data_IF_582254477037
#
_entry.id   IF_582254477037
#
_cell.length_a   1.000
_cell.length_b   1.000
_cell.length_c   1.000
_cell.angle_alpha   90.00
_cell.angle_beta   90.00
_cell.angle_gamma   90.00
#
_symmetry.space_group_name_H-M   'P 1'
#
loop_
_entity.id
_entity.type
_entity.pdbx_description
1 polymer ?
#
# COMPACT_ATOMS: atom_id res chain seq x y z
N UNK A 1 -11.20 -30.59 18.88
CA UNK A 1 -10.25 -30.54 18.29
C UNK A 1 -10.31 -31.00 16.93
N UNK A 2 -10.02 -30.62 15.98
CA UNK A 2 -9.79 -30.76 14.39
C UNK A 2 -8.56 -31.03 14.13
N UNK A 3 -7.93 -32.26 13.98
CA UNK A 3 -6.55 -32.06 13.34
C UNK A 3 -6.65 -32.27 11.67
N UNK A 4 -5.89 -31.46 11.11
CA UNK A 4 -5.93 -31.38 9.61
C UNK A 4 -4.39 -32.18 9.25
N UNK A 5 -4.60 -33.18 8.70
CA UNK A 5 -3.43 -33.90 7.98
C UNK A 5 -3.67 -33.19 6.51
N UNK A 6 -1.90 -32.65 6.02
CA UNK A 6 -1.93 -32.54 4.66
C UNK A 6 -1.01 -34.06 4.60
N UNK A 7 -1.13 -34.43 3.76
CA UNK A 7 -0.07 -35.59 2.72
C UNK A 7 -0.15 -35.07 1.11
N UNK A 8 1.10 -35.22 0.71
CA UNK A 8 1.31 -35.00 -0.34
C UNK A 8 2.41 -36.33 -1.04
N UNK A 9 2.02 -36.60 -1.84
CA UNK A 9 2.97 -38.25 -2.58
C UNK A 9 4.04 -37.38 -3.70
N UNK A 10 4.13 -36.24 -3.61
CA UNK A 10 5.09 -35.65 -4.47
C UNK A 10 4.99 -34.53 -4.94
N UNK A 11 6.09 -33.31 -4.96
CA UNK A 11 6.06 -32.24 -5.16
C UNK A 11 5.85 -31.31 -3.99
N UNK A 12 6.47 -30.31 -4.20
CA UNK A 12 6.56 -28.99 -2.60
C UNK A 12 5.57 -28.88 -2.29
N UNK A 13 4.97 -28.52 -0.61
CA UNK A 13 4.25 -28.04 -0.36
C UNK A 13 4.73 -26.62 -0.17
N UNK A 14 4.49 -25.46 -1.00
CA UNK A 14 4.58 -23.84 -0.46
C UNK A 14 3.97 -23.40 0.71
N UNK A 15 2.83 -23.54 0.84
CA UNK A 15 2.04 -23.25 1.93
C UNK A 15 0.78 -24.13 2.38
N UNK A 16 0.03 -23.47 3.22
CA UNK A 16 -1.50 -23.78 3.53
C UNK A 16 -2.38 -22.30 3.66
N UNK A 17 -3.30 -21.93 3.34
CA UNK A 17 -4.39 -20.83 3.61
C UNK A 17 -5.75 -21.35 3.60
N UNK A 18 -5.99 -20.85 4.94
CA UNK A 18 -6.91 -21.25 5.28
C UNK A 18 -8.44 -20.05 5.49
N UNK A 19 -9.22 -19.99 4.60
CA UNK A 19 -10.49 -19.21 3.98
C UNK A 19 -11.66 -19.45 4.82
N UNK A 20 -12.43 -18.46 4.72
CA UNK A 20 -14.04 -18.89 5.13
C UNK A 20 -14.80 -18.24 3.84
N UNK A 21 -15.94 -18.57 3.96
CA UNK A 21 -16.86 -18.54 2.87
C UNK A 21 -17.33 -16.43 2.71
N UNK A 22 -17.04 -16.19 4.10
CA UNK A 22 -17.71 -15.14 4.66
C UNK A 22 -16.45 -14.50 5.04
N UNK A 23 -16.32 -12.33 4.25
CA UNK A 23 -15.56 -11.35 5.56
C UNK A 23 -14.98 -11.24 4.12
N UNK A 24 -13.66 -10.83 4.80
CA UNK A 24 -12.26 -9.48 3.96
C UNK A 24 -11.09 -10.61 4.20
N UNK A 25 -10.59 -11.31 2.86
CA UNK A 25 -9.38 -11.86 3.30
C UNK A 25 -8.20 -10.74 2.75
N UNK A 26 -7.16 -10.72 3.50
CA UNK A 26 -5.97 -9.82 2.87
C UNK A 26 -4.75 -10.88 2.97
N UNK A 27 -4.18 -10.81 1.60
CA UNK A 27 -3.37 -11.64 0.35
C UNK A 27 -2.06 -10.43 0.92
N UNK A 28 -1.14 -10.88 2.03
CA UNK A 28 0.09 -9.89 2.56
C UNK A 28 1.30 -10.23 1.40
N UNK A 29 1.61 -9.59 0.65
CA UNK A 29 2.79 -9.62 -0.06
C UNK A 29 3.91 -8.81 0.06
N UNK A 30 4.24 -8.87 1.43
CA UNK A 30 5.53 -8.19 1.96
C UNK A 30 6.63 -8.33 1.12
N UNK A 31 7.34 -7.30 0.96
CA UNK A 31 8.53 -6.79 0.24
C UNK A 31 9.78 -6.29 0.71
N UNK A 32 10.49 -6.72 1.79
CA UNK A 32 11.61 -6.26 2.93
C UNK A 32 12.73 -5.36 1.68
N UNK A 33 12.32 -4.19 2.29
CA UNK A 33 13.43 -3.36 1.78
C UNK A 33 12.76 -2.64 0.36
N UNK A 34 11.76 -3.07 -0.05
CA UNK A 34 11.61 -2.93 -1.28
C UNK A 34 10.79 -1.46 -1.60
N UNK A 35 11.35 -0.85 -2.96
CA UNK A 35 10.54 0.74 -3.45
C UNK A 35 9.37 0.46 -3.94
N UNK A 36 8.99 -1.02 -4.23
CA UNK A 36 7.36 -1.43 -5.29
C UNK A 36 7.51 -0.76 -6.51
N UNK A 37 9.23 -0.83 -6.84
CA UNK A 37 9.45 -0.67 -8.67
C UNK A 37 9.49 -2.01 -9.61
N UNK A 38 9.44 -3.19 -8.61
CA UNK A 38 9.85 -4.21 -9.21
C UNK A 38 8.29 -5.20 -9.85
N UNK A 39 7.25 -4.82 -9.87
CA UNK A 39 6.22 -6.00 -10.06
C UNK A 39 5.76 -5.64 -11.71
N UNK A 40 6.07 -5.00 -12.56
CA UNK A 40 6.21 -4.87 -13.85
C UNK A 40 7.62 -5.92 -14.40
N UNK A 41 8.26 -6.35 -13.92
CA UNK A 41 9.43 -7.42 -14.16
C UNK A 41 9.07 -8.62 -13.77
N UNK A 42 7.76 -9.08 -12.97
CA UNK A 42 7.65 -10.57 -12.87
C UNK A 42 6.63 -10.82 -13.47
N UNK A 43 7.12 -12.18 -14.43
CA UNK A 43 6.48 -12.71 -15.81
C UNK A 43 4.93 -12.76 -15.26
N UNK A 44 4.22 -11.95 -16.45
CA UNK A 44 2.95 -11.41 -16.34
C UNK A 44 1.71 -12.66 -16.29
N UNK A 45 2.37 -14.14 -16.20
CA UNK A 45 1.59 -15.48 -16.51
C UNK A 45 1.43 -15.34 -15.19
N UNK A 46 2.30 -15.22 -13.96
CA UNK A 46 2.77 -15.26 -12.79
C UNK A 46 1.33 -15.02 -12.21
N UNK A 47 1.66 -13.73 -12.57
CA UNK A 47 0.46 -12.54 -12.09
C UNK A 47 -0.97 -12.94 -12.42
N UNK A 48 -1.37 -13.33 -13.91
CA UNK A 48 -2.45 -13.80 -14.02
C UNK A 48 -3.11 -15.39 -13.33
N UNK A 49 -1.85 -16.00 -12.87
CA UNK A 49 -2.30 -17.06 -11.91
C UNK A 49 -2.76 -16.44 -10.91
N UNK A 50 -2.02 -15.83 -9.88
CA UNK A 50 -1.82 -14.84 -8.75
C UNK A 50 -3.52 -14.75 -8.53
N UNK A 51 -3.83 -13.89 -9.79
CA UNK A 51 -4.84 -13.19 -9.68
C UNK A 51 -6.14 -14.23 -9.98
N UNK A 52 -6.43 -15.00 -10.53
CA UNK A 52 -7.05 -16.20 -11.03
C UNK A 52 -7.60 -17.12 -9.90
N UNK A 53 -6.31 -17.25 -8.47
CA UNK A 53 -6.30 -17.78 -7.58
C UNK A 53 -7.22 -16.87 -6.65
N UNK A 54 -6.64 -15.77 -6.44
CA UNK A 54 -7.22 -14.75 -5.11
C UNK A 54 -8.26 -14.13 -5.42
N UNK A 55 -8.20 -13.90 -6.67
CA UNK A 55 -9.61 -13.03 -7.50
C UNK A 55 -9.80 -11.67 -6.34
N UNK A 56 -8.68 -10.54 -6.48
CA UNK A 56 -8.45 -9.72 -5.66
C UNK A 56 -10.25 -8.79 -5.69
N UNK A 57 -10.47 -7.97 -4.87
CA UNK A 57 -11.36 -7.21 -5.04
C UNK A 57 -10.93 -5.46 -4.81
N UNK A 58 -9.55 -5.34 -4.47
CA UNK A 58 -8.98 -4.39 -4.08
C UNK A 58 -7.51 -4.49 -4.32
N UNK A 59 -6.68 -3.49 -4.93
CA UNK A 59 -5.27 -3.74 -4.89
C UNK A 59 -4.70 -2.59 -3.95
N UNK A 60 -3.98 -2.74 -2.59
CA UNK A 60 -3.03 -1.76 -1.74
C UNK A 60 -1.79 -1.52 -2.04
N UNK A 61 -1.38 -0.63 -2.60
CA UNK A 61 0.30 -0.31 -2.37
C UNK A 61 0.72 0.92 -1.80
N UNK A 62 1.69 0.10 -1.01
CA UNK A 62 2.11 1.03 -0.01
C UNK A 62 3.69 0.97 -0.07
N UNK A 63 4.09 2.59 -0.59
CA UNK A 63 6.09 2.25 -1.04
C UNK A 63 6.14 3.76 -0.90
N UNK A 64 7.56 3.56 -1.21
CA UNK A 64 8.23 5.42 -1.35
C UNK A 64 9.00 5.67 0.25
N UNK A 65 8.56 4.94 1.25
CA UNK A 65 9.73 5.05 2.64
C UNK A 65 10.85 4.44 1.72
N UNK A 66 11.12 3.55 1.65
CA UNK A 66 12.63 2.78 1.45
C UNK A 66 13.25 3.56 0.26
N UNK A 67 12.70 4.14 -0.63
CA UNK A 67 13.03 4.71 -1.53
C UNK A 67 13.88 5.96 -2.06
N UNK A 68 13.01 6.43 -0.75
CA UNK A 68 13.68 8.27 0.53
C UNK A 68 15.00 8.31 0.35
N UNK A 69 15.44 7.20 0.86
CA UNK A 69 17.09 7.09 1.78
C UNK A 69 17.81 7.79 0.55
N UNK A 70 17.94 7.51 -0.52
CA UNK A 70 18.60 7.20 -1.49
C UNK A 70 18.61 8.58 -2.32
N UNK A 71 17.17 9.42 -2.16
CA UNK A 71 16.75 10.60 -3.17
C UNK A 71 17.35 12.01 -2.24
N UNK A 72 18.21 12.61 -3.26
CA UNK A 72 19.03 13.73 -3.01
C UNK A 72 19.11 14.95 -3.91
N UNK A 73 17.91 14.42 -5.21
CA UNK A 73 17.95 15.01 -6.24
C UNK A 73 16.32 15.04 -6.51
N UNK A 74 15.34 16.36 -7.33
CA UNK A 74 14.35 16.09 -7.94
C UNK A 74 13.95 15.19 -9.31
N UNK A 75 15.25 15.01 -10.26
CA UNK A 75 15.52 14.00 -11.09
C UNK A 75 15.52 12.85 -10.80
N UNK A 76 15.78 11.74 -9.40
CA UNK A 76 15.45 10.64 -9.13
C UNK A 76 14.28 10.62 -8.44
N UNK A 77 13.25 11.58 -8.00
CA UNK A 77 11.75 11.61 -7.77
C UNK A 77 11.01 11.42 -9.08
N UNK A 78 11.30 12.18 -9.83
CA UNK A 78 10.87 11.54 -11.11
C UNK A 78 10.78 10.70 -12.03
N UNK A 79 11.85 9.76 -11.77
CA UNK A 79 11.92 8.57 -12.50
C UNK A 79 11.27 7.47 -11.47
N UNK A 80 11.60 7.52 -9.86
CA UNK A 80 10.74 6.92 -9.23
C UNK A 80 9.37 7.12 -9.58
N UNK A 81 8.49 8.11 -9.65
CA UNK A 81 7.01 8.37 -9.56
C UNK A 81 6.90 7.58 -11.15
N UNK A 82 7.87 8.23 -12.38
CA UNK A 82 7.17 7.31 -13.39
C UNK A 82 7.29 5.72 -13.18
N UNK A 83 8.28 4.80 -12.43
CA UNK A 83 8.33 4.00 -12.13
C UNK A 83 7.13 2.80 -11.85
N UNK A 84 6.59 4.08 -10.48
CA UNK A 84 5.80 3.28 -9.77
C UNK A 84 4.25 3.77 -11.01
N UNK A 85 4.23 4.38 -11.57
CA UNK A 85 3.20 4.98 -12.80
C UNK A 85 3.12 4.02 -13.94
N UNK A 86 4.69 2.77 -14.14
CA UNK A 86 4.27 1.81 -15.12
C UNK A 86 3.63 0.83 -14.16
N UNK A 87 4.27 0.55 -12.77
CA UNK A 87 3.24 -1.08 -12.02
C UNK A 87 1.81 -0.40 -12.18
N UNK A 88 1.52 0.83 -11.82
CA UNK A 88 -0.04 1.00 -11.94
C UNK A 88 -0.68 0.78 -13.00
N UNK A 89 -0.23 1.11 -14.22
CA UNK A 89 -0.64 0.40 -15.60
C UNK A 89 -0.93 -0.94 -15.91
N UNK A 90 0.83 -1.54 -14.93
CA UNK A 90 0.77 -2.92 -15.56
C UNK A 90 -1.06 -3.66 -14.42
N UNK A 91 -0.81 -3.14 -13.03
CA UNK A 91 -1.94 -3.80 -12.21
C UNK A 91 -3.46 -3.61 -12.74
N UNK A 92 -3.52 -2.57 -13.53
CA UNK A 92 -4.65 -2.22 -14.49
C UNK A 92 -4.81 -2.58 -15.42
N UNK A 93 -3.83 -3.05 -16.56
CA UNK A 93 -4.20 -4.00 -17.65
C UNK A 93 -4.07 -5.64 -16.95
N UNK A 94 -3.51 -6.07 -16.07
CA UNK A 94 -3.97 -7.51 -15.56
C UNK A 94 -5.50 -7.39 -15.12
N UNK A 95 -6.21 -6.38 -14.19
CA UNK A 95 -6.52 -6.31 -13.25
C UNK A 95 -7.99 -4.93 -13.29
N UNK A 96 -8.46 -4.77 -14.72
CA UNK A 96 -8.93 -3.62 -15.42
C UNK A 96 -10.10 -2.84 -14.38
N UNK A 97 -10.82 -4.00 -13.60
CA UNK A 97 -12.10 -3.52 -12.80
C UNK A 97 -12.14 -3.76 -11.32
N UNK A 98 -10.61 -3.64 -11.34
CA UNK A 98 -9.95 -3.42 -9.40
C UNK A 98 -9.74 -2.18 -8.84
N UNK A 99 -10.08 -1.78 -8.43
CA UNK A 99 -9.44 -0.55 -7.70
C UNK A 99 -8.40 -0.79 -7.22
N UNK A 100 -7.17 0.14 -7.36
CA UNK A 100 -6.21 0.41 -6.99
C UNK A 100 -6.34 1.71 -5.94
N UNK A 101 -5.82 1.44 -4.49
CA UNK A 101 -5.29 2.50 -3.79
C UNK A 101 -3.73 2.29 -3.67
N UNK A 102 -2.87 3.39 -3.58
CA UNK A 102 -1.88 3.96 -3.17
C UNK A 102 -1.88 4.71 -2.06
N UNK A 103 -1.02 4.17 -0.87
CA UNK A 103 -0.86 4.47 0.27
C UNK A 103 0.60 5.07 -0.16
N UNK A 104 0.70 6.06 0.43
CA UNK A 104 1.59 7.50 -0.06
C UNK A 104 2.81 7.16 1.37
N UNK A 105 4.18 7.75 1.08
CA UNK A 105 4.99 8.16 2.23
C UNK A 105 4.34 8.15 3.43
N UNK A 106 4.96 7.93 4.53
CA UNK A 106 4.45 8.59 6.01
C UNK A 106 5.17 9.47 5.99
N UNK A 107 5.08 10.68 6.98
CA UNK A 107 6.00 11.72 7.52
C UNK A 107 7.23 10.97 7.99
N UNK A 108 8.68 11.25 7.80
CA UNK A 108 9.63 10.77 8.48
C UNK A 108 10.89 11.38 8.58
N UNK A 109 11.52 11.03 9.33
CA UNK A 109 13.00 11.94 9.98
C UNK A 109 12.52 12.57 10.76
N UNK A 110 13.53 12.93 12.47
CA UNK A 110 13.54 13.77 13.19
C UNK A 110 14.27 14.85 12.91
N UNK A 111 15.15 15.01 12.29
CA UNK A 111 16.41 16.38 12.40
C UNK A 111 15.83 17.23 10.80
N UNK A 112 15.49 17.94 10.86
CA UNK A 112 15.50 19.17 9.72
C UNK A 112 16.06 18.59 8.51
N UNK A 113 15.98 18.50 7.50
CA UNK A 113 16.16 17.90 6.09
C UNK A 113 16.80 16.53 5.72
N UNK A 114 16.58 15.62 6.75
CA UNK A 114 16.95 14.51 6.85
C UNK A 114 16.17 13.58 5.66
N UNK A 115 15.42 13.99 5.18
CA UNK A 115 14.18 13.70 4.29
C UNK A 115 14.24 14.65 3.33
N UNK A 116 15.23 15.17 2.44
CA UNK A 116 14.95 16.43 1.82
C UNK A 116 14.02 15.98 0.41
N UNK A 117 13.73 15.05 -0.06
CA UNK A 117 12.97 14.72 -1.29
C UNK A 117 11.82 14.69 -0.54
N UNK A 118 11.34 14.24 0.91
CA UNK A 118 9.85 13.54 1.15
C UNK A 118 8.50 14.35 0.45
N UNK A 119 8.25 15.52 1.06
CA UNK A 119 7.20 16.52 0.11
C UNK A 119 7.50 16.27 -1.42
N UNK A 120 8.35 16.76 -1.77
CA UNK A 120 8.06 15.92 -3.52
C UNK A 120 7.85 15.01 -3.86
N UNK A 121 8.95 13.89 -3.25
CA UNK A 121 8.20 12.74 -3.53
C UNK A 121 7.10 12.54 -3.04
N UNK A 122 6.29 12.73 -2.07
CA UNK A 122 4.66 12.79 -1.84
C UNK A 122 3.79 13.27 -2.77
N UNK A 123 4.03 14.41 -3.24
CA UNK A 123 3.42 15.20 -4.10
C UNK A 123 3.10 14.52 -5.40
N UNK A 124 4.60 14.09 -6.11
CA UNK A 124 4.76 13.23 -7.39
C UNK A 124 4.02 12.11 -7.30
N UNK A 125 3.79 10.64 -6.25
CA UNK A 125 2.97 9.99 -6.45
C UNK A 125 1.75 10.39 -5.93
N UNK A 126 1.50 11.49 -5.69
CA UNK A 126 0.05 11.59 -5.31
C UNK A 126 -0.68 12.12 -7.00
N UNK A 127 0.01 13.00 -7.73
CA UNK A 127 0.09 13.16 -8.81
C UNK A 127 -0.13 11.85 -9.66
N UNK A 128 0.93 11.36 -9.82
CA UNK A 128 1.77 10.03 -10.58
C UNK A 128 0.04 8.92 -10.24
N UNK A 129 -0.21 7.99 -8.99
CA UNK A 129 -1.36 7.54 -8.60
C UNK A 129 -2.82 8.13 -9.36
N UNK A 130 -3.05 9.78 -9.68
CA UNK A 130 -4.70 10.25 -9.95
C UNK A 130 -4.38 9.90 -11.68
N UNK A 131 -2.99 10.19 -12.06
CA UNK A 131 -3.02 10.39 -13.87
C UNK A 131 -3.11 8.92 -14.40
N UNK A 132 -2.62 8.13 -13.36
CA UNK A 132 -2.76 6.36 -13.56
C UNK A 132 -3.99 5.97 -13.05
N UNK A 133 -4.76 6.83 -12.55
CA UNK A 133 -6.09 5.94 -12.24
C UNK A 133 -6.42 5.08 -11.08
N UNK A 134 -5.08 5.50 -9.77
CA UNK A 134 -5.51 4.71 -8.80
C UNK A 134 -5.99 6.12 -8.01
N UNK A 135 -6.61 5.42 -6.81
CA UNK A 135 -6.67 6.51 -5.46
C UNK A 135 -5.47 6.82 -4.38
N UNK A 136 -5.70 7.71 -3.90
CA UNK A 136 -4.70 8.26 -2.61
C UNK A 136 -4.57 8.10 -1.61
N UNK A 137 -3.98 7.57 -0.77
CA UNK A 137 -4.58 7.73 0.76
C UNK A 137 -3.44 8.62 1.17
N UNK A 138 -2.95 9.58 1.73
CA UNK A 138 -2.17 10.25 1.87
C UNK A 138 -1.97 10.17 3.71
N UNK A 139 -0.73 9.19 3.68
CA UNK A 139 -0.46 8.73 5.15
C UNK A 139 0.22 9.92 6.08
N UNK A 140 1.08 11.09 5.27
CA UNK A 140 1.70 12.06 6.01
C UNK A 140 0.84 12.97 7.04
N UNK A 141 -0.44 13.60 5.69
CA UNK A 141 -1.82 14.14 6.35
C UNK A 141 -2.62 13.38 7.22
N UNK A 142 -2.93 12.21 7.00
CA UNK A 142 -3.51 11.23 8.41
C UNK A 142 -2.36 11.29 9.67
N UNK A 143 -0.83 11.47 9.83
CA UNK A 143 -0.49 11.72 10.72
C UNK A 143 -0.15 12.91 11.44
N UNK A 144 -0.62 13.71 10.61
CA UNK A 144 -0.81 15.11 11.21
C UNK A 144 -0.15 15.96 10.55
N UNK A 145 0.84 15.94 9.58
CA UNK A 145 1.53 16.17 8.24
C UNK A 145 2.79 16.52 8.47
N UNK A 146 3.34 17.45 7.59
CA UNK A 146 5.01 17.35 7.61
C UNK A 146 5.64 17.45 9.31
N UNK A 147 6.61 17.25 9.68
CA UNK A 147 7.00 17.09 11.33
C UNK A 147 6.19 16.59 12.24
N UNK A 148 4.97 15.84 11.82
CA UNK A 148 4.32 14.64 12.84
C UNK A 148 4.92 13.30 13.09
N UNK A 149 6.15 12.98 12.86
CA UNK A 149 7.08 11.61 12.70
C UNK A 149 7.78 12.25 14.33
N UNK A 150 8.45 13.04 14.98
CA UNK A 150 8.49 13.78 16.32
C UNK A 150 7.67 13.61 17.25
N UNK A 151 5.89 14.11 17.07
CA UNK A 151 5.03 13.77 17.97
C UNK A 151 4.70 12.10 18.11
N UNK A 152 4.58 11.44 16.60
CA UNK A 152 4.62 10.05 17.00
C UNK A 152 5.41 9.42 17.69
N UNK A 153 6.82 9.54 18.06
CA UNK A 153 7.72 9.14 18.22
C UNK A 153 7.66 9.35 20.19
N UNK A 154 7.05 10.40 20.00
CA UNK A 154 6.84 10.76 22.04
C UNK A 154 5.97 9.90 22.17
N UNK A 155 4.47 10.09 21.12
CA UNK A 155 3.45 9.10 22.06
C UNK A 155 3.84 7.13 21.48
N UNK A 156 4.93 6.73 21.64
CA UNK A 156 5.25 5.75 21.58
C UNK A 156 4.55 5.24 19.88
N UNK A 157 4.09 5.65 19.35
CA UNK A 157 3.01 5.35 17.73
C UNK A 157 4.45 5.35 17.21
N UNK A 158 5.49 5.77 16.67
CA UNK A 158 6.87 5.40 16.15
C UNK A 158 8.19 4.94 16.55
N UNK A 159 9.09 4.72 16.25
CA UNK A 159 10.35 4.03 16.58
C UNK A 159 11.17 4.97 16.98
N UNK A 160 12.03 5.06 17.61
CA UNK A 160 13.40 6.25 17.70
C UNK A 160 13.95 6.53 16.70
N UNK A 161 13.56 5.83 15.26
CA UNK A 161 14.71 6.35 14.41
C UNK A 161 13.85 7.06 13.26
N UNK A 162 12.85 7.48 13.68
CA UNK A 162 12.20 8.20 13.05
C UNK A 162 11.48 7.68 11.41
N UNK A 163 11.23 6.75 11.66
CA UNK A 163 11.29 5.97 10.44
C UNK A 163 9.81 5.07 10.28
N UNK A 164 10.14 3.82 11.20
CA UNK A 164 9.70 2.92 11.50
C UNK A 164 8.08 2.58 12.86
N UNK A 165 6.81 2.35 12.55
CA UNK A 165 6.04 2.51 13.35
C UNK A 165 6.10 1.57 14.51
N UNK A 166 5.88 1.62 15.67
CA UNK A 166 5.72 0.92 16.48
C UNK A 166 4.19 -0.03 16.12
N UNK A 167 4.24 -1.14 17.26
CA UNK A 167 2.72 -2.09 16.82
C UNK A 167 1.63 -0.95 17.52
N UNK A 168 1.54 -0.49 18.17
CA UNK A 168 0.60 0.83 18.48
C UNK A 168 0.12 1.52 17.26
N UNK A 169 1.13 2.02 16.66
CA UNK A 169 1.03 3.14 15.51
C UNK A 169 0.54 2.62 14.29
N UNK A 170 1.04 1.31 14.03
CA UNK A 170 0.47 0.62 13.14
C UNK A 170 -0.50 -0.10 13.35
N UNK A 171 -1.46 -0.49 14.30
CA UNK A 171 -2.60 -0.38 14.71
C UNK A 171 -3.57 0.55 14.30
N UNK A 172 -3.19 2.34 14.55
CA UNK A 172 -3.71 3.22 14.07
C UNK A 172 -3.80 3.80 12.86
N UNK A 173 -2.79 3.22 12.30
CA UNK A 173 -2.82 3.63 10.69
C UNK A 173 -3.79 2.59 10.01
N UNK A 174 -4.01 1.29 10.54
CA UNK A 174 -4.50 0.15 9.85
C UNK A 174 -6.17 0.82 10.32
N UNK A 175 -6.43 1.22 11.42
CA UNK A 175 -8.14 1.37 11.91
C UNK A 175 -8.18 2.76 10.96
N UNK A 176 -7.46 3.67 10.28
CA UNK A 176 -7.52 4.93 10.14
C UNK A 176 -7.61 4.63 8.30
N UNK A 177 -7.25 3.49 7.97
CA UNK A 177 -6.82 3.30 6.40
C UNK A 177 -8.76 2.34 6.38
N UNK A 178 -9.41 1.57 7.41
CA UNK A 178 -10.17 1.07 7.01
C UNK A 178 -11.44 1.98 7.41
N UNK A 179 -11.33 2.90 8.25
CA UNK A 179 -12.39 3.46 8.14
C UNK A 179 -12.61 4.38 6.87
N UNK A 180 -11.60 5.15 5.85
CA UNK A 180 -11.64 5.78 4.86
C UNK A 180 -11.86 4.38 3.76
N UNK A 181 -11.45 3.17 3.56
CA UNK A 181 -11.78 2.54 2.73
C UNK A 181 -13.88 2.46 2.99
N UNK A 182 -13.91 2.06 4.49
CA UNK A 182 -15.31 2.11 4.16
C UNK A 182 -16.24 2.96 4.19
N UNK A 183 -15.98 4.69 4.15
CA UNK A 183 -15.85 5.70 3.79
C UNK A 183 -15.98 5.83 2.54
N UNK A 184 -15.08 5.58 1.66
CA UNK A 184 -15.31 5.36 0.37
C UNK A 184 -16.49 4.54 -0.38
N UNK A 185 -16.54 3.27 0.23
CA UNK A 185 -17.24 2.05 -0.15
C UNK A 185 -18.63 2.51 -0.04
N UNK A 186 -19.26 3.51 1.06
CA UNK A 186 -20.27 3.95 1.35
C UNK A 186 -20.48 4.85 0.42
N UNK A 187 -19.44 5.59 -0.26
CA UNK A 187 -20.17 6.86 -1.28
C UNK A 187 -20.42 6.96 -2.54
N UNK A 188 -19.43 5.93 -2.73
CA UNK A 188 -20.24 4.90 -4.08
C UNK A 188 -21.45 4.04 -4.30
N UNK A 189 -21.86 3.29 -3.30
CA UNK A 189 -23.27 2.89 -3.65
C UNK A 189 -24.36 4.19 -4.26
N UNK A 190 -25.40 3.63 -5.31
CA UNK A 190 -26.21 4.55 -5.97
C UNK A 190 -27.30 4.89 -4.92
N UNK A 191 -27.01 6.11 -4.22
CA UNK A 191 -28.47 6.74 -3.52
C UNK A 191 -29.51 6.59 -4.47
N UNK A 192 -30.62 5.75 -3.42
CA UNK A 192 -31.74 4.82 -4.07
C UNK A 192 -32.59 6.17 -4.54
N UNK A 193 -32.92 6.30 -5.39
CA UNK A 193 -34.01 7.55 -5.85
C UNK A 193 -34.96 7.57 -4.44
N UNK A 194 -34.91 8.80 -4.20
CA UNK A 194 -36.10 9.42 -3.19
C UNK A 194 -37.51 9.19 -3.72
N UNK A 195 -38.27 8.11 -4.08
CA UNK A 195 -39.22 7.95 -4.30
C UNK A 195 -40.61 9.02 -4.61
N UNK A 196 -40.54 9.62 -5.46
CA UNK A 196 -41.84 10.42 -5.12
C UNK A 196 -43.09 9.98 -5.16
#
# INVERSE_FOLDING_TARGET
>A
DSDLVIQSDSGALAGVEFTTSKGVFLHNLPMRGGSGTLFDDVPRDRWKRFVAQTNPGLVVLQFGGNALASMTQPSQVARYASAIGKNLDHFKALMPHVPVVFVGPSDMGLAPNEFPMLAATIDALKHTAFVHGAMYWDLQAVMGGPGSMAQWVDEGLAARDGVHFSPKGAKLIGQRLDMALRRAMRASQPTEPLGL
#
